data_IF_815547916151
#
_entry.id   IF_815547916151
#
_cell.length_a   1.000
_cell.length_b   1.000
_cell.length_c   1.000
_cell.angle_alpha   90.00
_cell.angle_beta   90.00
_cell.angle_gamma   90.00
#
_symmetry.space_group_name_H-M   'P 1'
#
loop_
_entity.id
_entity.type
_entity.pdbx_description
1 polymer ?
#
# COMPACT_ATOMS: atom_id res chain seq x y z
N UNK A 1 12.55 -22.86 14.40
CA UNK A 1 11.89 -21.66 14.88
C UNK A 1 12.78 -20.93 14.12
N UNK A 2 12.61 -19.74 13.07
CA UNK A 2 12.61 -18.51 12.41
C UNK A 2 12.72 -17.46 12.89
N UNK A 3 13.96 -17.36 14.33
CA UNK A 3 13.55 -15.59 14.44
C UNK A 3 13.37 -14.49 13.54
N UNK A 4 12.18 -14.35 13.62
CA UNK A 4 11.74 -13.24 12.61
C UNK A 4 12.76 -12.23 13.12
N UNK A 5 13.68 -11.43 12.12
CA UNK A 5 14.44 -10.40 12.21
C UNK A 5 13.79 -9.30 12.62
N UNK A 6 14.04 -8.07 13.42
CA UNK A 6 13.91 -6.67 14.03
C UNK A 6 12.68 -6.21 12.75
N UNK A 7 13.45 -6.04 11.80
CA UNK A 7 12.90 -5.12 11.06
C UNK A 7 11.87 -6.04 10.10
N UNK A 8 11.60 -7.16 10.05
CA UNK A 8 10.68 -8.26 9.50
C UNK A 8 9.41 -7.54 10.58
N UNK A 9 9.19 -7.80 11.88
CA UNK A 9 8.45 -7.57 13.04
C UNK A 9 7.76 -6.01 13.02
N UNK A 10 9.04 -4.65 12.92
CA UNK A 10 8.62 -3.49 12.34
C UNK A 10 7.49 -3.44 11.15
N UNK A 11 8.18 -4.10 10.42
CA UNK A 11 7.45 -3.43 8.58
C UNK A 11 5.84 -4.86 9.04
N UNK A 12 6.16 -5.53 9.89
CA UNK A 12 4.38 -6.32 9.95
C UNK A 12 3.64 -5.42 10.67
N UNK A 13 3.90 -4.65 12.11
CA UNK A 13 3.14 -3.98 13.08
C UNK A 13 2.97 -2.63 11.99
N UNK A 14 3.88 -1.91 11.32
CA UNK A 14 3.36 -0.78 10.49
C UNK A 14 2.36 -1.36 9.78
N UNK A 15 2.47 -2.04 8.89
CA UNK A 15 1.61 -2.86 8.12
C UNK A 15 0.09 -2.53 8.60
N UNK A 16 -0.01 -4.06 9.91
CA UNK A 16 -1.18 -3.98 10.14
C UNK A 16 -1.86 -2.70 11.19
N UNK A 17 -0.97 -1.58 11.60
CA UNK A 17 -1.92 -0.14 12.04
C UNK A 17 -2.08 0.56 10.60
N UNK A 18 -1.16 0.67 9.76
CA UNK A 18 -1.79 1.41 8.58
C UNK A 18 -2.85 0.76 8.13
N UNK A 19 -3.22 -0.25 7.78
CA UNK A 19 -4.31 -1.38 7.49
C UNK A 19 -5.45 -0.87 8.09
N UNK A 20 -5.28 -1.33 9.40
CA UNK A 20 -5.99 -1.20 10.06
C UNK A 20 -7.02 -0.33 10.40
N UNK A 21 -6.41 0.80 10.17
CA UNK A 21 -6.46 2.23 10.25
C UNK A 21 -7.25 2.96 8.82
N UNK A 22 -6.94 2.68 7.95
CA UNK A 22 -7.51 2.62 6.36
C UNK A 22 -8.82 1.75 6.67
N UNK A 23 -9.00 0.51 6.51
CA UNK A 23 -9.99 -0.07 7.30
C UNK A 23 -11.17 0.53 8.03
N UNK A 24 -10.54 1.17 9.34
CA UNK A 24 -11.78 2.11 10.19
C UNK A 24 -11.92 3.00 9.47
N UNK A 25 -11.27 3.88 8.42
CA UNK A 25 -11.78 5.07 7.83
C UNK A 25 -12.88 5.13 7.28
N UNK A 26 -12.38 3.56 6.15
CA UNK A 26 -13.77 2.84 5.28
C UNK A 26 -15.41 3.05 5.75
N UNK A 27 -15.39 2.95 6.66
CA UNK A 27 -16.71 2.08 7.39
C UNK A 27 -17.10 3.41 7.66
N UNK A 28 -16.53 4.50 7.32
CA UNK A 28 -17.22 6.03 7.84
C UNK A 28 -17.00 7.09 7.09
N UNK A 29 -16.27 7.35 5.95
CA UNK A 29 -16.53 8.40 4.51
C UNK A 29 -15.00 8.31 4.36
N UNK A 30 -15.20 9.02 2.63
CA UNK A 30 -14.13 8.98 1.93
C UNK A 30 -13.12 9.98 2.25
N UNK A 31 -13.65 11.29 3.12
CA UNK A 31 -13.23 12.10 3.69
C UNK A 31 -12.22 12.12 4.89
N UNK A 32 -12.51 10.98 5.84
CA UNK A 32 -12.07 10.57 6.64
C UNK A 32 -10.86 9.94 5.66
N UNK A 33 -11.03 9.19 5.01
CA UNK A 33 -9.93 8.19 4.26
C UNK A 33 -8.63 9.16 4.02
N UNK A 34 -8.85 10.01 3.46
CA UNK A 34 -8.05 10.89 2.85
C UNK A 34 -7.41 11.58 4.16
N UNK A 35 -7.65 12.08 5.30
CA UNK A 35 -7.35 13.00 6.66
C UNK A 35 -6.44 11.69 7.16
N UNK A 36 -6.76 10.81 7.31
CA UNK A 36 -6.18 9.55 8.00
C UNK A 36 -4.52 9.24 6.90
N UNK A 37 -5.02 9.11 5.56
CA UNK A 37 -3.77 9.37 4.57
C UNK A 37 -2.92 10.24 4.58
N UNK A 38 -3.35 11.24 4.95
CA UNK A 38 -2.18 12.50 5.30
C UNK A 38 -1.45 12.43 6.85
N UNK A 39 -2.10 12.23 8.00
CA UNK A 39 -1.84 11.76 9.11
C UNK A 39 -0.70 10.89 9.19
N UNK A 40 -1.17 9.63 8.44
CA UNK A 40 -0.25 8.38 8.45
C UNK A 40 0.98 8.39 7.39
N UNK A 41 1.21 9.80 6.65
CA UNK A 41 1.96 9.91 5.37
C UNK A 41 3.45 9.54 5.88
N UNK A 42 4.04 9.62 6.79
CA UNK A 42 5.40 9.04 7.26
C UNK A 42 5.64 7.30 7.42
N UNK A 43 4.46 7.16 8.23
CA UNK A 43 4.49 5.51 8.16
C UNK A 43 4.01 5.23 6.97
N UNK A 44 3.17 5.42 5.64
CA UNK A 44 3.20 5.46 4.68
C UNK A 44 4.59 5.15 3.64
N UNK A 45 5.55 6.24 4.35
CA UNK A 45 6.97 6.29 3.47
C UNK A 45 7.64 5.47 3.48
N UNK A 46 7.51 5.21 4.91
CA UNK A 46 8.83 4.21 5.46
C UNK A 46 7.95 2.72 4.93
N UNK A 47 6.96 2.43 5.15
CA UNK A 47 6.56 1.21 4.61
C UNK A 47 6.96 0.99 3.25
N UNK A 48 6.85 1.94 2.75
CA UNK A 48 6.68 1.49 1.02
C UNK A 48 8.33 1.31 0.88
N UNK A 49 9.37 2.37 1.52
CA UNK A 49 10.25 2.19 1.43
C UNK A 49 11.35 0.72 1.71
N UNK A 50 10.60 -0.10 3.03
CA UNK A 50 10.95 -0.94 3.24
C UNK A 50 10.58 -2.18 2.64
N UNK A 51 9.22 -2.08 1.57
CA UNK A 51 8.85 -2.85 0.26
C UNK A 51 9.42 -2.73 -1.00
N UNK A 52 10.58 -1.54 -1.14
CA UNK A 52 11.31 -1.30 -2.22
C UNK A 52 12.69 -1.74 -2.04
N UNK A 53 13.11 -1.95 -0.41
CA UNK A 53 14.05 -2.79 -0.50
C UNK A 53 14.27 -4.13 -0.73
N UNK A 54 13.00 -4.90 -0.86
CA UNK A 54 13.38 -5.95 -1.22
C UNK A 54 12.92 -6.48 -2.30
N UNK A 55 13.98 -7.83 -2.02
CA UNK A 55 14.30 -8.51 -3.80
C UNK A 55 13.29 -9.07 -4.24
N UNK A 56 11.76 -8.92 -3.46
CA UNK A 56 10.39 -9.38 -4.41
C UNK A 56 10.33 -8.29 -5.10
N UNK A 57 10.16 -6.93 -4.35
CA UNK A 57 9.82 -5.60 -5.79
C UNK A 57 11.07 -5.31 -6.36
N UNK A 58 12.15 -5.57 -6.65
CA UNK A 58 13.17 -5.58 -7.77
C UNK A 58 13.12 -6.33 -8.63
N UNK A 59 12.07 -8.02 -8.52
CA UNK A 59 11.70 -8.55 -9.12
C UNK A 59 10.65 -7.99 -10.54
N UNK A 60 9.77 -7.55 -9.47
CA UNK A 60 8.01 -6.76 -9.82
C UNK A 60 7.89 -5.62 -10.39
N UNK A 61 9.33 -5.06 -10.48
CA UNK A 61 9.60 -3.47 -10.85
C UNK A 61 8.57 -3.43 -12.45
N UNK A 62 8.90 -4.06 -13.14
CA UNK A 62 8.21 -4.21 -14.49
C UNK A 62 6.59 -4.33 -14.16
N UNK A 63 5.85 -4.91 -13.32
CA UNK A 63 4.36 -4.94 -12.96
C UNK A 63 4.61 -3.71 -11.95
N UNK A 64 5.05 -3.64 -11.26
CA UNK A 64 4.79 -1.96 -10.71
C UNK A 64 4.78 -0.94 -11.57
N UNK A 65 5.53 -0.54 -12.53
CA UNK A 65 5.45 0.46 -13.71
C UNK A 65 4.18 0.13 -14.76
N UNK A 66 3.75 -0.74 -14.93
CA UNK A 66 2.81 -1.07 -15.87
C UNK A 66 1.09 -0.44 -15.11
N UNK A 67 1.61 -0.91 -13.60
CA UNK A 67 0.66 -0.93 -12.89
C UNK A 67 0.39 0.73 -12.51
N UNK A 68 1.50 1.65 -12.18
CA UNK A 68 1.77 3.23 -12.17
C UNK A 68 0.84 3.78 -13.14
N UNK A 69 1.74 3.20 -14.75
CA UNK A 69 1.25 3.69 -15.76
C UNK A 69 -0.69 3.71 -16.12
N UNK A 70 -1.21 2.36 -15.67
CA UNK A 70 -2.08 2.00 -16.00
C UNK A 70 -3.16 3.03 -15.03
N UNK A 71 -2.51 3.27 -13.74
CA UNK A 71 -3.47 4.14 -13.13
C UNK A 71 -3.40 5.65 -13.92
N UNK A 72 -1.80 6.03 -13.91
CA UNK A 72 -2.20 7.85 -14.73
C UNK A 72 -3.14 7.26 -16.22
N UNK A 73 -2.71 6.92 -17.05
CA UNK A 73 -3.69 6.75 -18.18
C UNK A 73 -5.48 6.70 -17.77
N UNK A 74 -5.57 5.82 -16.77
CA UNK A 74 -7.16 5.71 -16.30
C UNK A 74 -7.52 6.97 -15.31
N UNK A 75 -6.93 7.80 -14.63
CA UNK A 75 -7.29 8.48 -13.20
C UNK A 75 -6.74 10.10 -13.61
N UNK A 76 -7.43 10.87 -13.52
CA UNK A 76 -6.77 12.17 -13.17
C UNK A 76 -5.88 12.54 -11.99
N UNK A 77 -4.86 13.78 -12.27
CA UNK A 77 -3.62 13.85 -11.02
C UNK A 77 -4.08 13.99 -9.62
N UNK A 78 -5.73 14.53 -9.51
CA UNK A 78 -6.08 14.78 -8.48
C UNK A 78 -6.77 13.54 -7.74
N UNK A 79 -6.94 12.46 -8.61
CA UNK A 79 -7.82 11.51 -8.30
C UNK A 79 -6.77 9.93 -7.43
N UNK A 80 -5.95 10.23 -7.71
CA UNK A 80 -5.37 9.23 -8.28
C UNK A 80 -4.36 8.48 -6.65
N UNK A 81 -4.17 9.53 -5.75
CA UNK A 81 -4.49 9.14 -4.34
C UNK A 81 -5.37 8.19 -3.91
N UNK A 82 -6.71 8.85 -4.08
CA UNK A 82 -7.77 7.77 -3.72
C UNK A 82 -8.14 6.86 -4.27
N UNK A 83 -7.82 6.72 -5.77
CA UNK A 83 -7.66 6.00 -6.94
C UNK A 83 -6.79 4.52 -6.10
N UNK A 84 -5.34 4.70 -5.66
CA UNK A 84 -4.45 4.13 -5.64
C UNK A 84 -4.57 3.34 -4.10
N UNK A 85 -5.39 3.71 -3.18
CA UNK A 85 -6.03 3.50 -2.23
C UNK A 85 -7.21 2.30 -2.53
N UNK A 86 -7.63 3.20 -2.81
CA UNK A 86 -8.99 2.27 -3.52
C UNK A 86 -8.50 0.77 -4.28
N UNK A 87 -7.75 0.56 -4.89
CA UNK A 87 -7.04 -0.52 -5.89
C UNK A 87 -5.91 -1.39 -4.23
N UNK A 88 -5.77 -0.75 -3.45
CA UNK A 88 -5.00 -1.69 -2.27
C UNK A 88 -6.49 -1.64 -1.52
N UNK A 89 -7.27 -1.28 -1.04
CA UNK A 89 -7.97 -2.15 -0.55
C UNK A 89 -9.05 -3.06 -1.27
N UNK A 90 -9.56 -3.13 -2.32
CA UNK A 90 -10.14 -3.55 -3.07
C UNK A 90 -9.43 -4.93 -3.51
N UNK A 91 -7.61 -4.99 -3.28
CA UNK A 91 -7.25 -6.21 -3.36
C UNK A 91 -6.85 -7.06 -1.84
N UNK A 92 -7.19 -6.47 -0.70
CA UNK A 92 -7.40 -6.77 0.38
C UNK A 92 -8.66 -7.69 0.77
N UNK A 93 -9.60 -6.81 0.36
CA UNK A 93 -10.87 -6.86 0.75
C UNK A 93 -11.12 -8.40 -0.09
N UNK A 94 -11.27 -8.53 -1.34
CA UNK A 94 -11.70 -9.47 -2.59
C UNK A 94 -10.45 -10.42 -2.77
N UNK A 95 -9.47 -10.43 -2.65
CA UNK A 95 -8.65 -11.58 -3.19
C UNK A 95 -8.48 -12.34 -1.69
N UNK A 96 -8.35 -13.96 -1.64
CA UNK A 96 -7.97 -14.97 -0.81
C UNK A 96 -6.89 -15.01 -0.34
N UNK A 97 -6.29 -14.85 1.11
CA UNK A 97 -5.04 -14.78 1.75
C UNK A 97 -4.01 -15.83 0.88
N UNK A 98 -3.22 -15.50 0.12
CA UNK A 98 -2.32 -16.18 -0.58
C UNK A 98 -0.73 -15.55 -0.74
N UNK A 99 0.32 -16.80 -0.82
CA UNK A 99 1.39 -15.66 -0.88
C UNK A 99 1.71 -14.48 -2.30
N UNK A 100 0.37 -14.92 -3.00
CA UNK A 100 0.94 -13.69 -3.80
C UNK A 100 0.32 -12.37 -3.69
N UNK A 101 -0.57 -12.59 -2.40
CA UNK A 101 -1.55 -11.58 -1.78
C UNK A 101 -0.37 -10.50 -1.38
N UNK A 102 0.34 -11.15 -0.49
CA UNK A 102 1.53 -10.30 -0.14
C UNK A 102 2.80 -9.44 -0.75
N UNK A 103 2.58 -10.41 -2.12
CA UNK A 103 3.34 -9.69 -2.93
C UNK A 103 2.76 -8.35 -3.56
N UNK A 104 1.95 -8.61 -3.72
CA UNK A 104 0.43 -7.39 -4.88
C UNK A 104 0.58 -6.15 -4.18
N UNK A 105 0.57 -6.52 -2.27
CA UNK A 105 0.05 -5.43 -1.45
C UNK A 105 1.23 -4.96 -1.28
N UNK A 106 2.37 -5.27 -1.60
CA UNK A 106 3.55 -4.29 -1.60
C UNK A 106 3.73 -3.12 -2.77
N UNK A 107 2.99 -4.24 -3.44
CA UNK A 107 3.35 -3.11 -4.98
C UNK A 107 1.80 -2.12 -4.98
N UNK A 108 1.13 -2.51 -3.81
CA UNK A 108 -0.12 -1.34 -4.05
C UNK A 108 0.20 -0.08 -2.63
N UNK A 109 0.80 -0.75 -1.91
CA UNK A 109 1.54 0.19 -1.05
C UNK A 109 2.63 0.98 -1.23
N UNK A 110 3.22 1.01 -2.26
CA UNK A 110 4.52 1.94 -2.57
C UNK A 110 3.60 3.27 -3.97
N UNK A 111 2.47 1.86 -4.32
CA UNK A 111 2.01 3.16 -5.24
C UNK A 111 0.96 4.32 -4.82
N UNK A 112 0.40 4.07 -3.54
CA UNK A 112 -0.49 4.88 -2.97
C UNK A 112 1.02 5.81 -1.94
N UNK A 113 2.04 5.34 -1.41
CA UNK A 113 3.02 6.39 -0.82
C UNK A 113 3.71 7.17 -2.12
N UNK A 114 3.43 6.90 -3.49
CA UNK A 114 4.35 7.80 -4.38
C UNK A 114 2.76 8.83 -4.99
N UNK A 115 1.54 8.90 -4.47
CA UNK A 115 0.79 10.18 -4.54
C UNK A 115 0.08 10.75 -3.29
N UNK A 116 0.98 10.30 -2.40
CA UNK A 116 0.90 10.78 -1.09
C UNK A 116 2.22 11.77 -0.60
N UNK A 117 2.11 12.84 -1.40
CA UNK A 117 2.96 14.22 -1.34
C UNK A 117 2.24 14.86 -0.11
#
# INVERSE_FOLDING_TARGET
MRVMNEAARYEAQLFYSIMGDLLSAMERDDTEMRSMLIEKRREFQVLAQMCRDTGYFQRSKIQFNELKQHLEESTPPEDRLAKSCFWLLDLIVNWPASLHMQGAVRLYVVLVALYLE
#
